data_IF_715005605679
#
_entry.id   IF_715005605679
#
_cell.length_a   1.000
_cell.length_b   1.000
_cell.length_c   1.000
_cell.angle_alpha   90.00
_cell.angle_beta   90.00
_cell.angle_gamma   90.00
#
_symmetry.space_group_name_H-M   'P 1'
#
loop_
_entity.id
_entity.type
_entity.pdbx_description
1 polymer ?
#
# COMPACT_ATOMS: atom_id res chain seq x y z
N UNK A 1 -4.90 16.35 9.64
CA UNK A 1 -5.39 16.46 8.37
C UNK A 1 -4.74 15.54 7.22
N UNK A 2 -5.72 14.92 6.31
CA UNK A 2 -5.40 13.97 5.43
C UNK A 2 -5.79 14.49 4.24
N UNK A 3 -4.51 14.50 3.46
CA UNK A 3 -4.17 14.79 1.94
C UNK A 3 -3.71 14.14 1.03
N UNK A 4 -5.02 13.87 0.13
CA UNK A 4 -4.96 13.27 -1.01
C UNK A 4 -3.68 13.14 -2.03
N UNK A 5 -2.67 12.93 -2.42
CA UNK A 5 -1.97 13.10 -3.30
C UNK A 5 -2.28 11.56 -4.69
N UNK A 6 -2.48 12.20 -5.38
CA UNK A 6 -2.91 10.82 -6.83
C UNK A 6 -2.03 11.32 -8.17
N UNK A 7 -1.31 10.76 -8.32
CA UNK A 7 -0.19 10.63 -9.50
C UNK A 7 -0.63 9.63 -10.69
N UNK A 8 -1.92 9.19 -10.61
CA UNK A 8 -2.00 8.34 -11.85
C UNK A 8 -2.85 8.79 -12.34
N UNK A 9 -3.34 8.63 -13.64
CA UNK A 9 -4.28 9.29 -14.31
C UNK A 9 -5.76 9.22 -14.12
N UNK A 10 -6.07 9.90 -14.63
CA UNK A 10 -7.92 9.51 -13.93
C UNK A 10 -8.60 8.93 -15.23
N UNK A 11 -9.27 7.73 -14.38
CA UNK A 11 -9.66 6.77 -15.37
C UNK A 11 -11.13 7.08 -15.42
N UNK A 12 -11.56 8.13 -15.05
CA UNK A 12 -13.08 8.20 -15.17
C UNK A 12 -13.66 7.23 -13.99
N UNK A 13 -13.16 6.30 -12.73
CA UNK A 13 -13.98 4.92 -12.38
C UNK A 13 -14.72 5.60 -11.31
N UNK A 14 -15.88 5.27 -10.69
CA UNK A 14 -16.60 5.36 -9.72
C UNK A 14 -15.42 5.23 -8.26
N UNK A 15 -14.51 4.73 -8.37
CA UNK A 15 -12.98 4.79 -7.12
C UNK A 15 -12.48 5.85 -7.37
N UNK A 16 -11.66 6.78 -8.27
CA UNK A 16 -11.02 7.98 -8.23
C UNK A 16 -12.52 8.93 -8.04
N UNK A 17 -13.74 8.99 -8.71
CA UNK A 17 -14.54 9.94 -8.51
C UNK A 17 -15.01 9.78 -6.80
N UNK A 18 -15.03 8.48 -5.94
CA UNK A 18 -15.55 8.66 -4.71
C UNK A 18 -14.24 9.53 -3.97
N UNK A 19 -13.04 8.82 -4.43
CA UNK A 19 -11.93 9.32 -3.75
C UNK A 19 -12.10 10.72 -3.24
N UNK A 20 -12.23 11.46 -4.72
CA UNK A 20 -11.58 12.91 -4.86
C UNK A 20 -12.89 13.57 -4.51
N UNK A 21 -14.45 12.91 -4.13
CA UNK A 21 -15.10 13.55 -3.82
C UNK A 21 -15.96 13.82 -2.12
N UNK A 22 -15.30 12.55 -1.34
CA UNK A 22 -14.84 12.45 0.14
C UNK A 22 -13.90 12.85 0.59
N UNK A 23 -12.92 12.75 -0.04
CA UNK A 23 -11.65 13.66 0.87
C UNK A 23 -11.84 15.10 0.44
N UNK A 24 -11.43 15.45 2.18
CA UNK A 24 -11.32 17.29 2.22
C UNK A 24 -10.30 17.56 1.31
N UNK A 25 -9.06 17.07 0.96
CA UNK A 25 -7.88 17.57 0.24
C UNK A 25 -7.36 16.66 -0.50
N UNK A 26 -7.48 16.90 -1.86
CA UNK A 26 -7.33 15.90 -2.90
C UNK A 26 -6.48 16.60 -4.08
N UNK A 27 -5.30 16.23 -4.25
CA UNK A 27 -4.02 17.15 -4.79
C UNK A 27 -3.96 16.18 -6.10
N UNK A 28 -4.60 15.93 -7.33
CA UNK A 28 -3.93 15.43 -8.65
C UNK A 28 -2.81 16.23 -9.05
N UNK A 29 -1.93 14.76 -9.63
CA UNK A 29 -0.83 15.06 -9.70
C UNK A 29 -0.39 14.56 -10.96
N UNK A 30 -1.31 14.33 -12.05
CA UNK A 30 -1.30 13.23 -12.99
C UNK A 30 -0.39 14.26 -13.58
N UNK A 31 0.70 13.93 -14.33
CA UNK A 31 1.50 14.43 -15.43
C UNK A 31 2.68 14.85 -15.28
N UNK A 32 2.03 15.15 -13.49
CA UNK A 32 3.54 15.97 -12.61
C UNK A 32 4.53 15.07 -12.90
N UNK A 33 5.86 15.66 -12.80
CA UNK A 33 6.64 15.16 -12.38
C UNK A 33 7.31 14.43 -11.11
N UNK A 34 8.35 13.45 -11.03
CA UNK A 34 8.26 12.81 -9.97
C UNK A 34 9.00 13.90 -8.83
N UNK A 35 9.87 15.14 -9.23
CA UNK A 35 10.47 16.12 -8.42
C UNK A 35 9.14 17.21 -7.88
N UNK A 36 8.48 17.05 -9.15
CA UNK A 36 7.36 17.91 -8.64
C UNK A 36 6.22 17.27 -7.88
N UNK A 37 6.45 16.38 -7.52
CA UNK A 37 5.18 15.62 -6.96
C UNK A 37 5.79 15.79 -5.60
N UNK A 38 6.55 15.24 -5.09
CA UNK A 38 8.04 15.65 -3.56
C UNK A 38 7.82 17.01 -3.32
N UNK A 39 7.73 17.50 -4.44
CA UNK A 39 7.95 19.54 -3.48
C UNK A 39 6.70 19.68 -3.36
N UNK A 40 5.53 19.31 -4.03
CA UNK A 40 4.23 19.60 -3.98
C UNK A 40 3.62 18.90 -2.56
N UNK A 41 4.31 17.63 -2.31
CA UNK A 41 4.09 17.10 -0.76
C UNK A 41 5.26 18.13 0.12
N UNK A 42 5.65 18.94 0.02
CA UNK A 42 6.87 19.23 1.11
C UNK A 42 6.05 20.71 1.18
N UNK A 43 5.35 21.60 -0.08
CA UNK A 43 4.99 22.62 0.35
C UNK A 43 3.60 22.02 1.33
N UNK A 44 3.35 21.14 1.31
CA UNK A 44 1.57 20.81 2.22
C UNK A 44 2.06 20.96 3.17
N UNK A 45 3.01 20.52 3.88
CA UNK A 45 3.74 20.94 5.00
C UNK A 45 3.29 19.21 5.94
N UNK A 46 3.03 18.18 5.27
CA UNK A 46 2.93 16.77 5.64
C UNK A 46 3.78 15.77 7.07
N UNK A 47 3.28 15.91 7.67
CA UNK A 47 4.39 15.19 8.81
C UNK A 47 4.55 13.61 8.58
N UNK A 48 3.59 12.92 7.98
CA UNK A 48 3.86 11.52 7.71
C UNK A 48 2.77 11.08 6.38
N UNK A 49 4.29 11.07 5.45
CA UNK A 49 3.62 10.14 3.97
C UNK A 49 3.47 8.87 3.90
N UNK A 50 2.22 8.81 3.39
CA UNK A 50 2.07 7.26 3.33
C UNK A 50 2.16 6.39 1.92
N UNK A 51 2.58 5.75 1.45
CA UNK A 51 2.78 5.27 0.09
C UNK A 51 2.32 4.19 -0.06
N UNK A 52 1.31 3.95 -0.85
CA UNK A 52 0.44 3.23 -0.84
C UNK A 52 0.78 2.32 -2.38
N UNK A 53 2.05 2.51 -2.97
CA UNK A 53 2.39 1.65 -4.73
C UNK A 53 3.92 0.87 -4.31
N UNK A 54 4.70 0.84 -3.81
CA UNK A 54 6.07 0.79 -3.28
C UNK A 54 6.64 -0.33 -4.46
N UNK A 55 6.90 -1.32 -4.75
CA UNK A 55 7.62 -1.68 -5.85
C UNK A 55 6.38 -2.66 -7.14
N UNK A 56 5.42 -1.44 -6.84
CA UNK A 56 4.34 -2.50 -7.69
C UNK A 56 4.59 -1.58 -9.34
N UNK A 57 3.86 -1.60 -10.80
CA UNK A 57 4.16 -0.96 -11.51
C UNK A 57 3.30 1.11 -11.38
N UNK A 58 4.31 1.60 -12.09
CA UNK A 58 4.28 2.74 -12.45
C UNK A 58 4.27 3.48 -10.48
N UNK A 59 5.29 3.12 -9.83
CA UNK A 59 5.61 3.46 -8.43
C UNK A 59 6.38 4.87 -8.06
N UNK A 60 6.44 5.63 -7.08
CA UNK A 60 6.89 6.86 -6.79
C UNK A 60 7.97 6.72 -6.26
N UNK A 61 8.98 5.54 -6.06
CA UNK A 61 10.40 5.04 -5.01
C UNK A 61 11.30 6.20 -5.34
N UNK A 62 11.14 7.33 -6.23
CA UNK A 62 12.14 8.31 -5.52
C UNK A 62 11.64 9.65 -5.20
N UNK A 63 10.41 9.85 -5.17
CA UNK A 63 9.57 10.88 -4.17
C UNK A 63 9.75 10.33 -2.82
N UNK A 64 9.72 8.85 -2.21
CA UNK A 64 10.43 8.69 -1.29
C UNK A 64 11.85 9.04 -1.13
N UNK A 65 12.53 8.40 -1.81
CA UNK A 65 14.16 8.27 -2.24
C UNK A 65 14.22 10.52 -1.40
N UNK A 66 13.15 11.25 -2.27
CA UNK A 66 13.65 12.69 -2.05
C UNK A 66 13.31 13.18 -0.64
N UNK A 67 12.91 12.38 0.54
CA UNK A 67 12.59 12.67 1.41
C UNK A 67 11.32 14.33 1.68
N UNK A 68 10.26 13.85 0.73
CA UNK A 68 9.53 15.36 0.95
C UNK A 68 8.58 15.60 2.41
N UNK A 69 8.82 14.13 3.34
CA UNK A 69 8.32 14.22 4.57
C UNK A 69 8.75 13.63 5.83
N UNK A 70 8.58 14.04 7.22
CA UNK A 70 9.57 13.87 8.15
C UNK A 70 9.47 12.05 8.80
N UNK A 71 8.07 11.33 8.24
CA UNK A 71 8.37 10.09 8.30
C UNK A 71 7.21 9.88 7.59
N UNK A 72 8.42 8.84 6.57
CA UNK A 72 7.37 8.15 5.61
C UNK A 72 6.98 6.41 5.75
N UNK A 73 6.36 6.01 5.36
CA UNK A 73 5.96 4.48 5.75
C UNK A 73 5.20 4.33 4.56
N UNK A 74 5.59 2.86 4.48
CA UNK A 74 5.00 1.99 3.59
C UNK A 74 3.36 0.92 4.00
N UNK A 75 2.79 0.97 3.30
CA UNK A 75 1.27 0.48 3.37
C UNK A 75 0.78 -0.60 2.14
N UNK A 76 0.50 -1.43 2.28
CA UNK A 76 -0.50 -2.08 1.48
C UNK A 76 -0.08 -2.25 0.01
N UNK A 77 0.60 -1.59 -0.77
CA UNK A 77 1.13 -1.60 -2.38
C UNK A 77 1.83 -2.77 -2.54
N UNK A 78 2.84 -3.57 -1.93
CA UNK A 78 3.56 -4.57 -1.94
C UNK A 78 4.12 -5.44 -0.50
N UNK A 79 3.67 -6.69 -0.99
CA UNK A 79 4.25 -7.24 0.50
C UNK A 79 6.10 -7.88 0.73
N UNK A 80 6.09 -6.49 1.24
CA UNK A 80 7.75 -6.82 1.61
C UNK A 80 8.04 -5.72 1.99
N UNK A 81 9.46 -5.84 2.28
CA UNK A 81 10.26 -4.63 2.84
C UNK A 81 10.32 -3.97 1.41
N UNK A 82 10.04 -2.12 1.46
CA UNK A 82 10.48 -1.17 0.46
C UNK A 82 11.87 -1.81 0.45
N UNK A 83 12.84 -1.68 1.58
CA UNK A 83 14.02 -1.46 1.24
C UNK A 83 14.96 -0.16 1.11
N UNK A 84 16.10 -0.48 1.16
CA UNK A 84 17.02 0.82 0.74
C UNK A 84 16.84 2.25 1.59
N UNK A 85 16.70 2.39 3.18
CA UNK A 85 16.22 3.33 3.67
C UNK A 85 14.75 4.64 3.40
N UNK A 86 13.92 3.70 2.38
CA UNK A 86 13.07 4.71 1.54
C UNK A 86 11.71 5.03 2.17
N UNK A 87 11.71 4.25 3.35
CA UNK A 87 10.45 4.06 3.88
C UNK A 87 11.05 3.91 5.92
N UNK A 88 10.65 4.37 7.03
CA UNK A 88 10.42 4.83 8.27
C UNK A 88 10.00 3.66 8.45
N UNK A 89 8.81 3.69 8.44
CA UNK A 89 7.98 2.12 8.97
C UNK A 89 7.24 1.52 7.34
N UNK A 90 7.01 0.08 8.30
CA UNK A 90 5.94 -0.65 7.17
C UNK A 90 4.83 -1.04 8.51
N UNK A 91 3.14 -0.53 7.33
CA UNK A 91 2.13 -0.92 8.39
C UNK A 91 1.59 -2.05 7.48
N UNK A 92 1.69 -3.68 8.66
CA UNK A 92 1.36 -4.60 8.59
C UNK A 92 0.60 -5.10 9.63
N UNK A 93 0.46 -7.07 9.36
CA UNK A 93 -0.28 -7.43 10.82
C UNK A 93 0.85 -8.40 11.42
N UNK A 94 0.45 -9.35 12.51
CA UNK A 94 1.47 -9.80 13.07
C UNK A 94 1.71 -11.66 12.29
N UNK A 95 0.42 -11.35 11.14
CA UNK A 95 0.18 -12.62 10.24
C UNK A 95 1.35 -12.86 9.24
N UNK A 96 0.78 -11.72 8.66
CA UNK A 96 2.22 -11.21 7.23
C UNK A 96 3.55 -10.85 7.60
N UNK A 97 3.83 -10.45 8.86
CA UNK A 97 5.11 -9.65 9.51
C UNK A 97 4.78 -9.91 10.50
N UNK A 98 4.83 -11.31 10.84
CA UNK A 98 5.66 -11.71 12.31
C UNK A 98 6.14 -10.99 13.10
N UNK A 99 6.80 -10.85 14.14
CA UNK A 99 7.48 -9.78 14.55
C UNK A 99 8.78 -10.50 14.78
N UNK A 100 8.47 -11.64 14.81
CA UNK A 100 9.96 -12.97 14.94
C UNK A 100 10.81 -12.90 13.39
N UNK A 101 10.46 -12.12 12.41
CA UNK A 101 10.74 -11.97 11.23
C UNK A 101 11.27 -10.24 10.52
N UNK A 102 10.91 -9.65 12.30
CA UNK A 102 11.33 -8.15 11.78
C UNK A 102 12.96 -7.90 11.77
N UNK A 103 13.87 -8.40 11.84
CA UNK A 103 14.94 -8.72 11.48
C UNK A 103 15.05 -8.75 9.56
N UNK A 104 14.30 -9.14 9.18
CA UNK A 104 14.53 -9.14 7.66
C UNK A 104 13.19 -7.51 6.96
N UNK A 105 13.28 -6.68 7.67
CA UNK A 105 12.47 -5.68 7.16
C UNK A 105 13.97 -4.44 7.14
N UNK A 106 14.07 -3.89 6.28
CA UNK A 106 14.58 -2.24 6.82
C UNK A 106 14.05 -1.56 7.45
N UNK A 107 12.44 -1.45 7.22
CA UNK A 107 11.48 -0.46 8.22
C UNK A 107 11.41 -0.86 9.72
N UNK A 108 11.32 -0.24 10.48
CA UNK A 108 10.32 -0.63 11.59
C UNK A 108 8.75 -0.98 11.34
N UNK A 109 8.73 -2.36 11.75
CA UNK A 109 7.00 -2.58 11.98
C UNK A 109 5.77 -2.05 12.66
N UNK A 110 5.18 -1.40 12.07
CA UNK A 110 3.77 -0.65 12.87
C UNK A 110 3.05 -1.96 13.02
N UNK A 111 2.45 -3.02 13.44
CA UNK A 111 1.26 -4.01 13.32
C UNK A 111 0.00 -3.61 13.75
N UNK A 112 -0.64 -3.72 12.51
CA UNK A 112 -2.24 -3.19 12.94
C UNK A 112 -2.65 -4.77 14.23
N UNK A 113 -3.62 -3.92 15.19
CA UNK A 113 -4.63 -4.89 16.10
C UNK A 113 -5.30 -5.99 14.34
N UNK A 114 -5.57 -7.47 15.18
CA UNK A 114 -6.07 -8.55 14.19
C UNK A 114 -7.44 -7.93 13.67
N UNK A 115 -7.94 -7.23 14.21
CA UNK A 115 -9.50 -6.93 14.18
C UNK A 115 -9.77 -5.78 13.13
N UNK A 116 -8.33 -4.90 12.80
CA UNK A 116 -8.32 -4.05 11.70
C UNK A 116 -7.35 -4.30 11.21
N UNK A 117 -7.08 -6.05 10.31
CA UNK A 117 -6.04 -6.17 9.69
C UNK A 117 -7.17 -6.17 8.25
N UNK A 118 -6.30 -5.74 7.05
CA UNK A 118 -7.34 -5.84 6.00
C UNK A 118 -7.44 -7.32 5.47
N UNK A 119 -5.96 -7.96 5.95
CA UNK A 119 -5.99 -9.12 5.29
C UNK A 119 -6.74 -10.67 6.14
N UNK A 120 -8.03 -10.36 6.80
CA UNK A 120 -8.73 -11.08 7.49
C UNK A 120 -8.10 -12.49 7.80
N UNK A 121 -6.48 -12.42 7.63
CA UNK A 121 -6.40 -13.68 7.56
C UNK A 121 -6.74 -14.26 9.23
N UNK A 122 -6.88 -13.76 10.52
CA UNK A 122 -7.46 -14.06 11.75
C UNK A 122 -8.45 -15.01 12.19
N UNK A 123 -9.25 -14.94 11.14
CA UNK A 123 -10.67 -15.53 11.29
C UNK A 123 -10.30 -17.20 10.80
N UNK A 124 -10.29 -17.97 11.90
CA UNK A 124 -9.56 -19.43 11.80
C UNK A 124 -10.11 -20.07 10.30
N UNK A 125 -10.16 -19.90 9.33
CA UNK A 125 -10.46 -21.06 7.98
C UNK A 125 -10.67 -22.76 9.10
N UNK A 126 -11.62 -22.43 9.46
CA UNK A 126 -11.48 -24.37 10.01
C UNK A 126 -10.68 -25.16 8.97
N UNK A 127 -9.66 -25.48 9.77
CA UNK A 127 -8.60 -26.32 8.73
C UNK A 127 -9.30 -28.15 8.08
N UNK A 128 -10.18 -28.04 8.33
CA UNK A 128 -11.18 -29.12 7.63
C UNK A 128 -12.42 -28.94 6.42
N UNK A 129 -11.97 -28.44 5.74
CA UNK A 129 -12.28 -28.48 4.34
C UNK A 129 -10.98 -29.56 3.58
N UNK A 130 -11.17 -30.70 4.39
CA UNK A 130 -10.13 -31.61 3.10
C UNK A 130 -11.28 -32.78 2.13
N UNK A 131 -10.25 -33.04 1.39
CA UNK A 131 -10.58 -33.73 0.47
C UNK A 131 -12.44 -34.31 0.11
N UNK A 132 -12.96 -33.60 -0.77
CA UNK A 132 -14.02 -34.25 -1.35
C UNK A 132 -15.10 -33.50 -2.26
N UNK A 133 -15.08 -33.43 -3.28
CA UNK A 133 -15.88 -33.55 -4.61
C UNK A 133 -15.10 -33.77 -5.40
N UNK A 134 -15.93 -35.17 -6.52
CA UNK A 134 -15.39 -35.57 -7.35
C UNK A 134 -16.06 -34.79 -8.75
N UNK A 135 -15.20 -34.65 -9.81
CA UNK A 135 -16.29 -34.60 -11.02
C UNK A 135 -15.66 -32.97 -11.85
N UNK A 136 -14.72 -33.10 -12.46
CA UNK A 136 -14.29 -32.10 -13.69
C UNK A 136 -14.70 -32.41 -14.40
N UNK A 137 -14.86 -32.43 -16.00
CA UNK A 137 -14.84 -32.88 -17.15
C UNK A 137 -13.80 -32.44 -17.92
N UNK A 138 -12.65 -33.68 -18.75
CA UNK A 138 -11.42 -33.03 -19.51
C UNK A 138 -12.20 -31.50 -20.28
N UNK A 139 -12.06 -30.71 -20.12
CA UNK A 139 -11.89 -30.17 -21.76
C UNK A 139 -11.08 -30.36 -23.04
N UNK A 140 -12.31 -30.19 -23.77
CA UNK A 140 -12.14 -30.44 -25.35
C UNK A 140 -11.43 -29.66 -25.78
N UNK A 141 -10.61 -30.38 -27.08
CA UNK A 141 -9.79 -29.59 -28.19
C UNK A 141 -10.37 -29.05 -29.52
N UNK A 142 -9.71 -27.64 -29.56
CA UNK A 142 -9.44 -27.80 -31.37
C UNK A 142 -8.53 -27.28 -31.46
#
# INVERSE_FOLDING_TARGET
>A
EVIVFSYGPDDGSVYRKRIAGECRHFEDMSGVSLPGIAEGINRAGVHVLVDMKQHTESHALSVLAMRPARVQVAWLGFPGSVGGGLADLLVGDSVVCPPEHASHFDERLALMPPSLSYQRNGLAVDPMIGLGSPGAPPFGGG
#
